data_IF_329725761649
#
_entry.id   IF_329725761649
#
_cell.length_a   1.000
_cell.length_b   1.000
_cell.length_c   1.000
_cell.angle_alpha   90.00
_cell.angle_beta   90.00
_cell.angle_gamma   90.00
#
_symmetry.space_group_name_H-M   'P 1'
#
loop_
_entity.id
_entity.type
_entity.pdbx_description
1 polymer ?
#
# COMPACT_ATOMS: atom_id res chain seq x y z
N UNK A 1 0.92 10.65 -0.82
CA UNK A 1 1.24 11.16 0.46
C UNK A 1 2.32 10.06 0.86
N UNK A 2 3.27 9.92 1.50
CA UNK A 2 4.42 8.59 1.61
C UNK A 2 3.75 7.66 1.94
N UNK A 3 2.39 7.30 1.86
CA UNK A 3 1.56 5.90 2.45
C UNK A 3 1.43 5.05 0.88
N UNK A 4 1.13 6.29 0.15
CA UNK A 4 0.61 6.20 -1.56
C UNK A 4 1.79 6.03 -2.14
N UNK A 5 2.90 6.30 -2.42
CA UNK A 5 4.15 5.99 -2.75
C UNK A 5 4.87 5.00 -2.50
N UNK A 6 4.72 4.37 -1.09
CA UNK A 6 5.14 3.33 -1.04
C UNK A 6 4.33 1.89 -1.61
N UNK A 7 3.07 2.60 -1.63
CA UNK A 7 2.29 1.48 -2.31
C UNK A 7 2.75 1.30 -3.84
N UNK A 8 2.54 2.48 -4.62
CA UNK A 8 2.94 2.51 -6.13
C UNK A 8 4.24 1.69 -6.04
N UNK A 9 5.50 1.59 -5.34
CA UNK A 9 6.51 1.53 -5.01
C UNK A 9 6.47 0.18 -5.12
N UNK A 10 5.52 -0.86 -4.85
CA UNK A 10 5.30 -2.59 -5.03
C UNK A 10 4.81 -2.78 -6.27
N UNK A 11 5.20 -2.20 -7.54
CA UNK A 11 4.85 -2.51 -8.81
C UNK A 11 5.90 -2.73 -9.18
N UNK A 12 7.07 -2.64 -9.18
CA UNK A 12 8.24 -3.47 -10.07
C UNK A 12 8.78 -4.84 -8.56
N UNK A 13 8.62 -4.63 -7.57
CA UNK A 13 8.95 -5.64 -7.05
C UNK A 13 8.05 -7.18 -7.32
N UNK A 14 9.26 -7.98 -7.58
CA UNK A 14 8.79 -9.17 -7.18
C UNK A 14 8.56 -9.90 -6.04
N UNK A 15 7.32 -10.23 -5.70
CA UNK A 15 6.68 -10.96 -4.38
C UNK A 15 7.61 -12.26 -3.61
N UNK A 16 7.98 -12.04 -2.46
CA UNK A 16 8.13 -13.17 -1.98
C UNK A 16 7.80 -13.46 -0.55
N UNK A 17 6.45 -13.10 -0.43
CA UNK A 17 5.70 -13.21 0.43
C UNK A 17 3.94 -13.22 0.02
N UNK A 18 3.26 -13.91 0.54
CA UNK A 18 1.83 -14.28 1.19
C UNK A 18 1.37 -14.91 -0.49
N UNK A 19 -0.19 -14.87 -1.17
CA UNK A 19 -0.37 -15.60 -2.47
C UNK A 19 -0.01 -15.39 -3.39
N UNK A 20 0.87 -13.89 -3.67
CA UNK A 20 1.39 -13.15 -4.87
C UNK A 20 2.96 -14.07 -5.21
N UNK A 21 3.65 -14.38 -4.08
CA UNK A 21 4.75 -15.56 -4.19
C UNK A 21 4.61 -16.49 -5.35
N UNK A 22 3.81 -17.10 -5.37
CA UNK A 22 3.09 -18.29 -6.31
C UNK A 22 3.74 -18.03 -7.34
N UNK A 23 3.22 -16.66 -7.93
CA UNK A 23 3.46 -16.15 -9.61
C UNK A 23 5.02 -16.13 -9.98
N UNK A 24 5.88 -15.86 -8.83
CA UNK A 24 7.20 -15.78 -8.98
C UNK A 24 7.63 -14.59 -9.69
N UNK A 25 7.95 -14.42 -11.09
CA UNK A 25 8.68 -13.36 -11.99
C UNK A 25 7.04 -12.73 -12.75
N UNK A 26 5.58 -13.01 -12.50
CA UNK A 26 4.89 -13.11 -12.88
C UNK A 26 4.24 -12.00 -11.92
N UNK A 27 4.43 -11.95 -10.50
CA UNK A 27 4.17 -11.06 -9.90
C UNK A 27 4.53 -9.63 -10.12
N UNK A 28 5.62 -9.30 -10.60
CA UNK A 28 5.81 -8.16 -11.30
C UNK A 28 4.97 -6.69 -12.57
N UNK A 29 5.22 -5.94 -11.89
CA UNK A 29 4.17 -5.33 -12.97
C UNK A 29 2.67 -4.41 -12.39
N UNK A 30 2.70 -5.65 -11.05
CA UNK A 30 1.48 -5.62 -10.01
C UNK A 30 1.44 -4.92 -8.87
N UNK A 31 0.81 -3.95 -8.14
CA UNK A 31 0.55 -3.33 -7.08
C UNK A 31 0.18 -4.47 -5.96
N UNK A 32 0.59 -4.32 -4.59
CA UNK A 32 0.05 -5.44 -3.97
C UNK A 32 -1.05 -4.43 -3.16
N UNK A 33 -2.04 -5.50 -3.08
CA UNK A 33 -3.36 -5.27 -2.52
C UNK A 33 -3.00 -4.23 -1.15
N UNK A 34 -2.24 -5.34 -0.76
CA UNK A 34 -2.36 -4.67 0.85
C UNK A 34 -1.41 -3.65 1.30
N UNK A 35 -0.91 -3.37 0.73
CA UNK A 35 -0.10 -1.90 0.44
C UNK A 35 -0.82 -0.97 0.41
N UNK A 36 -1.99 -1.02 -0.74
CA UNK A 36 -2.39 -0.24 -1.61
C UNK A 36 -3.53 -0.26 -0.58
N UNK A 37 -4.51 -1.00 0.33
CA UNK A 37 -5.28 -0.96 1.23
C UNK A 37 -4.68 -0.15 2.14
N UNK A 38 -3.57 -0.27 2.95
CA UNK A 38 -2.68 0.47 3.62
C UNK A 38 -2.68 1.93 3.67
N UNK A 39 -2.41 2.43 2.32
CA UNK A 39 -2.20 3.49 2.39
C UNK A 39 -3.81 4.51 2.36
N UNK A 40 -5.01 3.67 1.58
CA UNK A 40 -6.19 4.24 2.47
C UNK A 40 -6.59 4.25 3.70
N UNK A 41 -6.23 3.64 4.58
CA UNK A 41 -6.48 3.33 5.93
C UNK A 41 -5.40 4.55 6.32
N UNK A 42 -4.38 4.76 6.38
CA UNK A 42 -3.31 5.66 6.63
C UNK A 42 -3.92 7.07 6.48
N UNK A 43 -4.76 7.09 5.11
CA UNK A 43 -5.22 8.45 4.54
C UNK A 43 -6.23 8.90 5.13
N UNK A 44 -7.21 7.62 5.82
CA UNK A 44 -8.54 8.09 6.68
C UNK A 44 -8.12 8.37 8.38
N UNK A 45 -6.87 7.77 8.83
CA UNK A 45 -6.55 8.03 10.11
C UNK A 45 -5.76 9.66 10.12
N UNK A 46 -4.85 9.50 8.75
CA UNK A 46 -4.35 10.88 8.93
C UNK A 46 -5.69 12.26 8.99
N UNK A 47 -6.54 12.02 8.09
CA UNK A 47 -7.81 12.67 8.17
C UNK A 47 -8.37 12.91 9.55
N UNK A 48 -9.14 11.83 9.92
CA UNK A 48 -9.59 11.94 11.41
C UNK A 48 -8.81 12.23 12.38
N UNK A 49 -7.39 12.33 12.74
CA UNK A 49 -6.58 12.77 13.68
C UNK A 49 -6.77 14.33 13.73
N UNK A 50 -5.91 14.76 12.12
CA UNK A 50 -6.73 16.28 11.98
C UNK A 50 -8.03 16.87 11.96
N UNK A 51 -8.67 16.21 11.90
CA UNK A 51 -10.31 16.86 12.34
C UNK A 51 -10.35 16.94 14.27
N UNK A 52 -9.67 15.37 14.54
CA UNK A 52 -9.51 15.96 15.81
C UNK A 52 -9.12 16.83 17.13
N UNK A 53 -7.69 17.25 16.03
CA UNK A 53 -6.94 18.81 16.52
C UNK A 53 -7.43 19.81 16.22
N UNK A 54 -8.83 19.95 15.85
CA UNK A 54 -9.77 21.20 15.16
C UNK A 54 -10.76 21.69 15.84
N UNK A 55 -10.89 20.46 16.72
CA UNK A 55 -12.44 20.59 17.79
C UNK A 55 -11.78 20.94 19.30
#
# INVERSE_FOLDING_TARGET
TAAEAGAAATKPLRATKGRASYLGERSIGHLDPGAVSTSLILRAAARAAGEAGAA
#
